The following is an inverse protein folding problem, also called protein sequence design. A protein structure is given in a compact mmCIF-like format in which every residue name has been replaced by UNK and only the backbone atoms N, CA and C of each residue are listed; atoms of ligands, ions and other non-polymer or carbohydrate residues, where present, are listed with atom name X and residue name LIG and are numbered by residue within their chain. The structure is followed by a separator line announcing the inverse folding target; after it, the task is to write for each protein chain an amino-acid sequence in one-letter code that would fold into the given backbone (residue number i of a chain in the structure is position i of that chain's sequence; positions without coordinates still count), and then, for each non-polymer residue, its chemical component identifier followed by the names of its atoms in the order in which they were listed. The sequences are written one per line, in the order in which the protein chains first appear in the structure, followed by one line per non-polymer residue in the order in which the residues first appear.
data_IF_557688808664
#
_entry.id   IF_557688808664
#
_cell.length_a   1.000
_cell.length_b   1.000
_cell.length_c   1.000
_cell.angle_alpha   90.00
_cell.angle_beta   90.00
_cell.angle_gamma   90.00
#
_symmetry.space_group_name_H-M   'P 1'
#
loop_
_entity.id
_entity.type
_entity.pdbx_description
1 polymer ?
#
# COMPACT_ATOMS: atom_id res chain seq x y z
N UNK A 1 -12.56 -7.91 -44.70
CA UNK A 1 -11.70 -7.46 -42.79
C UNK A 1 -11.43 -6.05 -43.46
N UNK A 2 -12.58 -5.22 -42.15
CA UNK A 2 -11.89 -3.75 -42.36
C UNK A 2 -10.34 -3.75 -41.86
N UNK A 3 -10.11 -2.82 -42.35
CA UNK A 3 -8.42 -2.21 -42.35
C UNK A 3 -8.15 -1.91 -41.12
N UNK A 4 -9.44 -1.58 -40.18
CA UNK A 4 -9.47 -0.90 -38.70
C UNK A 4 -9.76 -2.21 -37.76
N UNK A 5 -10.10 -3.75 -38.36
CA UNK A 5 -9.99 -4.33 -37.64
C UNK A 5 -9.07 -5.37 -37.62
N UNK A 6 -8.03 -5.05 -39.13
CA UNK A 6 -6.70 -5.78 -39.37
C UNK A 6 -5.66 -4.99 -38.22
N UNK A 7 -5.74 -3.95 -38.32
CA UNK A 7 -4.87 -2.62 -37.29
C UNK A 7 -5.03 -3.24 -35.79
N UNK A 8 -6.64 -3.20 -35.49
CA UNK A 8 -6.69 -3.50 -34.11
C UNK A 8 -6.46 -4.67 -33.68
N UNK A 9 -6.49 -5.90 -34.21
CA UNK A 9 -5.75 -7.50 -34.62
C UNK A 9 -4.22 -7.24 -34.48
N UNK A 10 -3.49 -6.63 -35.47
CA UNK A 10 -2.17 -6.45 -35.32
C UNK A 10 -1.70 -5.71 -34.29
N UNK A 11 -2.43 -4.74 -33.76
CA UNK A 11 -1.85 -3.79 -32.10
C UNK A 11 -1.59 -5.04 -30.82
N UNK A 12 -3.00 -5.66 -31.26
CA UNK A 12 -3.08 -6.88 -29.84
C UNK A 12 -2.10 -7.98 -29.77
N UNK A 13 -1.79 -8.48 -31.20
CA UNK A 13 -0.67 -9.49 -31.35
C UNK A 13 0.67 -8.92 -30.76
N UNK A 14 1.02 -7.56 -31.32
CA UNK A 14 2.08 -6.40 -30.98
C UNK A 14 2.55 -6.60 -29.79
N UNK A 15 1.20 -6.13 -28.95
CA UNK A 15 1.20 -5.91 -27.34
C UNK A 15 1.60 -7.40 -26.48
N UNK A 16 1.03 -8.00 -27.11
CA UNK A 16 1.28 -9.84 -26.75
C UNK A 16 3.07 -10.00 -26.69
N UNK A 17 3.32 -9.98 -27.81
CA UNK A 17 4.41 -10.33 -28.55
C UNK A 17 5.31 -9.54 -27.10
N UNK A 18 5.19 -8.35 -27.36
CA UNK A 18 6.03 -7.28 -26.30
C UNK A 18 6.10 -7.65 -24.80
N UNK A 19 4.90 -8.71 -24.82
CA UNK A 19 4.86 -8.92 -22.84
C UNK A 19 5.69 -10.76 -22.63
N UNK A 20 5.74 -11.51 -23.97
CA UNK A 20 5.97 -12.45 -23.74
C UNK A 20 7.87 -12.67 -23.40
N UNK A 21 8.15 -11.76 -24.09
CA UNK A 21 9.77 -11.65 -23.78
C UNK A 21 9.93 -11.19 -22.55
N UNK A 22 11.09 -11.12 -21.65
CA UNK A 22 11.76 -11.30 -20.39
C UNK A 22 12.30 -10.01 -20.46
N UNK A 23 12.61 -9.07 -19.43
CA UNK A 23 13.41 -8.14 -19.30
C UNK A 23 13.23 -6.67 -19.70
N UNK A 24 14.02 -5.56 -19.55
CA UNK A 24 14.13 -4.52 -19.82
C UNK A 24 14.52 -4.80 -21.83
N UNK A 25 13.72 -4.21 -22.61
CA UNK A 25 13.93 -4.80 -24.71
C UNK A 25 14.45 -3.03 -24.82
N UNK A 26 15.22 -2.91 -25.40
CA UNK A 26 15.97 -2.04 -26.82
C UNK A 26 15.33 -2.66 -27.93
N UNK A 27 14.08 -1.87 -28.12
CA UNK A 27 13.35 -1.93 -29.56
C UNK A 27 14.11 -1.18 -30.28
N UNK A 28 15.13 -1.85 -31.15
CA UNK A 28 15.91 -1.41 -32.34
C UNK A 28 15.31 -1.75 -33.49
N UNK A 29 14.38 -0.47 -33.57
CA UNK A 29 13.73 -0.63 -35.42
C UNK A 29 14.45 0.12 -36.49
N UNK A 30 14.56 -0.59 -37.52
CA UNK A 30 15.37 -0.39 -38.71
C UNK A 30 14.46 1.36 -39.19
N UNK A 31 14.90 2.46 -39.69
CA UNK A 31 14.07 3.00 -40.31
C UNK A 31 12.93 3.32 -41.26
N UNK A 32 13.37 1.92 -42.03
CA UNK A 32 12.69 1.50 -42.92
C UNK A 32 11.13 0.60 -43.11
N UNK A 33 11.58 0.21 -41.31
CA UNK A 33 10.21 -0.44 -40.58
C UNK A 33 9.41 0.85 -40.03
N UNK A 34 9.62 1.62 -39.85
CA UNK A 34 8.82 2.73 -38.53
C UNK A 34 7.53 3.49 -39.77
N UNK A 35 7.53 3.60 -40.64
CA UNK A 35 6.25 3.77 -41.29
C UNK A 35 5.59 2.52 -41.45
N UNK A 36 5.88 1.72 -41.61
CA UNK A 36 4.91 0.12 -41.11
C UNK A 36 4.62 0.16 -39.98
N UNK A 37 5.41 0.56 -38.63
CA UNK A 37 5.28 0.16 -37.39
C UNK A 37 4.22 1.30 -37.37
N UNK A 38 4.29 2.53 -37.13
CA UNK A 38 3.09 3.30 -37.05
C UNK A 38 1.97 3.77 -37.80
N UNK A 39 1.38 2.66 -38.67
CA UNK A 39 0.65 2.24 -39.10
C UNK A 39 0.09 0.92 -38.14
N UNK A 40 0.18 0.58 -37.29
CA UNK A 40 0.06 -1.29 -36.57
C UNK A 40 0.25 -0.06 -35.09
N UNK A 41 1.80 0.39 -35.01
CA UNK A 41 1.75 0.77 -33.31
C UNK A 41 2.48 1.87 -33.39
N UNK A 42 1.71 3.57 -33.22
CA UNK A 42 2.77 4.78 -32.92
C UNK A 42 3.66 4.53 -31.68
N UNK A 43 4.44 5.67 -31.62
CA UNK A 43 5.17 5.55 -29.89
C UNK A 43 4.05 5.73 -28.56
N UNK A 44 3.03 6.74 -29.31
CA UNK A 44 2.06 7.03 -27.85
C UNK A 44 1.75 5.48 -27.45
N UNK A 45 1.18 4.59 -28.38
CA UNK A 45 0.92 2.94 -28.42
C UNK A 45 1.89 2.63 -27.25
N UNK A 46 2.92 2.60 -28.08
CA UNK A 46 4.24 1.61 -27.47
C UNK A 46 4.51 2.23 -25.79
N UNK A 47 4.21 3.57 -25.85
CA UNK A 47 4.03 4.16 -24.04
C UNK A 47 3.87 3.84 -23.39
N UNK A 48 2.45 4.03 -24.34
CA UNK A 48 0.97 3.67 -23.29
C UNK A 48 1.01 2.01 -22.79
N UNK A 49 1.61 1.09 -23.44
CA UNK A 49 1.77 -0.02 -22.99
C UNK A 49 2.89 -0.40 -22.96
N UNK A 50 3.42 0.26 -22.06
CA UNK A 50 5.00 -0.13 -21.22
C UNK A 50 4.34 -1.42 -20.71
N UNK A 51 4.74 -2.57 -21.07
CA UNK A 51 4.57 -3.53 -20.43
C UNK A 51 5.54 -4.50 -19.35
N UNK A 52 6.80 -3.29 -18.87
CA UNK A 52 8.24 -3.86 -18.57
C UNK A 52 7.69 -4.64 -17.16
N UNK A 53 6.65 -4.27 -16.51
CA UNK A 53 6.23 -5.07 -15.12
C UNK A 53 5.63 -6.18 -15.18
N UNK A 54 4.86 -6.23 -16.56
CA UNK A 54 3.51 -7.79 -16.27
C UNK A 54 4.78 -9.08 -16.37
N UNK A 55 5.32 -8.93 -17.50
CA UNK A 55 6.45 -10.23 -17.19
C UNK A 55 6.43 -10.60 -15.84
N UNK A 56 7.58 -9.49 -15.11
CA UNK A 56 7.60 -9.61 -13.51
C UNK A 56 6.94 -10.22 -12.90
N UNK A 57 5.76 -9.49 -12.77
CA UNK A 57 4.36 -9.81 -11.88
C UNK A 57 4.19 -11.20 -12.23
N UNK A 58 3.67 -11.35 -13.37
CA UNK A 58 3.22 -12.81 -13.86
C UNK A 58 4.80 -13.85 -13.50
N UNK A 59 5.90 -13.59 -13.77
CA UNK A 59 6.59 -15.12 -12.98
C UNK A 59 6.32 -14.80 -11.44
N UNK A 60 6.57 -13.82 -10.67
CA UNK A 60 6.53 -13.60 -9.76
C UNK A 60 5.14 -14.54 -8.62
N UNK A 61 3.95 -14.44 -9.31
CA UNK A 61 2.55 -15.18 -9.51
C UNK A 61 2.86 -16.24 -9.24
N UNK A 62 3.30 -17.08 -10.19
CA UNK A 62 3.94 -18.37 -10.77
C UNK A 62 5.04 -18.91 -10.34
N UNK A 63 6.20 -18.31 -9.70
CA UNK A 63 7.00 -18.76 -8.96
C UNK A 63 6.23 -19.16 -7.56
N UNK A 64 5.29 -18.01 -6.64
CA UNK A 64 4.59 -18.19 -5.85
C UNK A 64 3.48 -19.51 -5.59
N UNK A 65 2.65 -19.71 -6.67
CA UNK A 65 1.88 -20.76 -7.16
C UNK A 65 2.81 -22.11 -7.46
N UNK A 66 3.95 -22.12 -7.75
CA UNK A 66 5.16 -23.34 -7.75
C UNK A 66 5.30 -23.67 -6.56
N UNK A 67 5.57 -22.91 -5.98
CA UNK A 67 5.96 -23.19 -4.42
C UNK A 67 4.38 -23.69 -3.48
N UNK A 68 3.34 -23.05 -3.66
CA UNK A 68 2.62 -23.52 -2.48
C UNK A 68 1.13 -23.78 -3.88
N UNK A 69 1.31 -24.31 -4.59
CA UNK A 69 0.02 -24.86 -5.40
C UNK A 69 -0.35 -24.07 -6.78
N UNK A 70 -0.80 -24.32 -7.46
CA UNK A 70 -2.09 -23.29 -8.37
C UNK A 70 -3.00 -22.85 -7.97
N UNK A 71 -3.44 -21.83 -8.03
CA UNK A 71 -4.62 -21.45 -7.06
C UNK A 71 -5.76 -22.14 -8.03
N UNK A 72 -6.89 -22.34 -7.59
CA UNK A 72 -7.77 -22.68 -8.28
C UNK A 72 -8.60 -21.56 -9.35
N UNK A 73 -8.86 -20.28 -9.18
CA UNK A 73 -9.37 -19.76 -9.48
C UNK A 73 -8.51 -18.21 -9.42
N UNK A 74 -8.59 -17.38 -10.64
CA UNK A 74 -8.07 -15.85 -11.01
C UNK A 74 -8.82 -15.06 -11.65
N UNK A 75 -8.75 -14.10 -11.37
CA UNK A 75 -10.20 -13.28 -11.24
C UNK A 75 -8.88 -11.97 -11.90
N UNK A 76 -9.45 -11.31 -13.01
CA UNK A 76 -8.65 -10.18 -13.46
C UNK A 76 -9.71 -8.89 -13.94
N UNK A 77 -9.48 -7.63 -13.48
CA UNK A 77 -10.11 -6.54 -13.78
C UNK A 77 -8.93 -6.00 -14.35
N UNK A 78 -8.94 -5.15 -15.84
CA UNK A 78 -8.14 -4.31 -16.33
C UNK A 78 -7.36 -5.03 -17.33
N UNK A 79 -6.42 -4.42 -18.26
CA UNK A 79 -5.91 -4.85 -19.50
C UNK A 79 -4.76 -5.08 -19.00
N UNK A 80 -3.81 -4.70 -17.92
CA UNK A 80 -2.45 -5.02 -17.55
C UNK A 80 -2.64 -6.51 -16.56
N UNK A 81 -3.85 -6.81 -15.82
CA UNK A 81 -4.41 -7.67 -15.13
C UNK A 81 -4.86 -8.74 -15.93
N UNK A 82 -5.62 -8.78 -17.14
CA UNK A 82 -5.69 -9.93 -18.29
C UNK A 82 -4.50 -10.44 -18.70
N UNK A 83 -3.55 -9.32 -18.83
CA UNK A 83 -2.46 -9.42 -20.28
C UNK A 83 -1.29 -10.70 -19.01
N UNK A 84 -1.18 -10.33 -17.40
CA UNK A 84 -0.81 -11.01 -16.39
C UNK A 84 -1.36 -12.59 -16.31
N UNK A 85 -2.82 -12.31 -16.25
CA UNK A 85 -3.41 -14.13 -16.13
C UNK A 85 -3.13 -14.40 -17.24
N UNK A 86 -3.23 -14.44 -18.62
CA UNK A 86 -2.89 -14.84 -20.07
C UNK A 86 -1.21 -15.62 -20.10
N UNK A 87 -0.39 -15.06 -19.49
CA UNK A 87 0.87 -14.73 -19.46
C UNK A 87 1.02 -15.82 -18.25
N UNK A 88 0.87 -16.16 -17.20
CA UNK A 88 0.54 -17.06 -16.29
C UNK A 88 0.12 -18.47 -17.03
N UNK A 89 -0.89 -18.40 -17.61
CA UNK A 89 -0.89 -19.64 -17.82
C UNK A 89 -0.36 -19.93 -19.54
N UNK A 90 0.30 -19.19 -20.17
CA UNK A 90 1.18 -19.29 -21.49
C UNK A 90 1.96 -20.05 -20.20
N UNK A 91 2.87 -19.51 -19.11
CA UNK A 91 4.18 -19.80 -18.41
C UNK A 91 4.17 -21.27 -18.38
N UNK A 92 2.93 -21.53 -17.59
CA UNK A 92 2.43 -22.99 -17.02
C UNK A 92 2.49 -24.15 -18.12
N UNK A 93 1.27 -23.67 -18.93
CA UNK A 93 1.84 -24.98 -20.42
C UNK A 93 3.17 -24.69 -20.73
N UNK A 94 3.78 -23.96 -21.55
CA UNK A 94 5.34 -24.10 -22.08
C UNK A 94 5.95 -24.83 -20.96
N UNK A 95 6.17 -25.11 -19.56
CA UNK A 95 7.06 -25.70 -18.99
C UNK A 95 6.30 -27.19 -17.87
N UNK A 96 4.99 -27.05 -18.52
CA UNK A 96 4.43 -28.57 -18.21
C UNK A 96 4.37 -28.90 -17.13
N UNK A 97 4.21 -27.79 -16.55
CA UNK A 97 4.35 -27.79 -14.21
C UNK A 97 3.06 -28.67 -14.43
N UNK A 98 3.80 -29.60 -13.28
CA UNK A 98 2.89 -30.46 -12.39
C UNK A 98 1.20 -29.94 -12.02
N UNK A 99 0.32 -31.01 -12.77
CA UNK A 99 -0.75 -30.40 -11.74
C UNK A 99 -1.06 -30.80 -10.44
N UNK A 100 -0.76 -29.54 -9.38
CA UNK A 100 -0.83 -29.49 -8.33
C UNK A 100 -2.25 -30.42 -7.58
N UNK A 101 -1.86 -31.35 -6.30
CA UNK A 101 -2.78 -31.79 -5.93
C UNK A 101 -3.29 -31.40 -4.12
N UNK A 102 -2.39 -30.08 -4.04
CA UNK A 102 -3.12 -29.22 -2.83
C UNK A 102 -2.93 -27.98 -3.19
N UNK A 103 -3.68 -27.15 -3.00
CA UNK A 103 -3.71 -26.17 -3.06
C UNK A 103 -3.43 -24.67 -1.76
N UNK A 104 -2.69 -24.51 -1.32
CA UNK A 104 -2.46 -23.35 -0.36
C UNK A 104 -3.29 -21.73 -0.50
N UNK A 105 -3.16 -21.39 -2.11
CA UNK A 105 -3.80 -20.27 -2.34
C UNK A 105 -5.03 -20.54 -2.94
N UNK A 106 -6.43 -20.06 -2.44
CA UNK A 106 -7.41 -20.06 -2.88
C UNK A 106 -8.18 -19.59 -4.45
N UNK A 107 -7.50 -18.37 -4.21
CA UNK A 107 -7.96 -17.37 -5.37
C UNK A 107 -7.07 -16.11 -5.57
N UNK A 108 -6.77 -15.68 -6.54
CA UNK A 108 -6.10 -14.51 -7.33
C UNK A 108 -7.10 -13.67 -7.40
N UNK A 109 -6.87 -12.30 -6.88
CA UNK A 109 -7.14 -11.26 -7.73
C UNK A 109 -6.58 -10.28 -8.11
N UNK A 110 -6.07 -10.18 -9.93
CA UNK A 110 -5.48 -8.84 -9.96
C UNK A 110 -6.39 -8.07 -11.16
N UNK A 111 -5.76 -6.82 -10.04
CA UNK A 111 -6.80 -5.45 -10.42
C UNK A 111 -5.66 -4.17 -10.66
N UNK A 112 -5.84 -3.52 -12.64
CA UNK A 112 -4.96 -2.90 -12.68
C UNK A 112 -5.50 -1.09 -11.86
N UNK A 113 -4.45 -0.56 -11.33
CA UNK A 113 -4.82 0.60 -10.72
C UNK A 113 -5.70 1.98 -11.57
N UNK A 114 -5.96 1.69 -12.44
CA UNK A 114 -6.70 2.42 -13.41
C UNK A 114 -8.16 2.82 -13.66
N UNK A 115 -8.30 1.80 -13.12
CA UNK A 115 -9.93 0.89 -12.84
C UNK A 115 -10.49 1.93 -11.67
N UNK A 116 -9.59 2.38 -10.60
CA UNK A 116 -10.14 3.14 -9.88
C UNK A 116 -9.10 4.10 -9.40
N UNK A 117 -8.80 5.71 -9.84
CA UNK A 117 -7.93 6.07 -9.35
C UNK A 117 -8.52 7.23 -8.62
N UNK A 118 -9.98 7.07 -8.04
CA UNK A 118 -10.52 8.09 -6.91
C UNK A 118 -9.57 7.49 -5.44
N UNK A 119 -9.94 6.33 -5.22
CA UNK A 119 -9.73 5.80 -4.13
C UNK A 119 -7.89 6.62 -3.73
N UNK A 120 -6.92 6.26 -4.92
CA UNK A 120 -5.91 6.80 -4.62
C UNK A 120 -5.83 8.41 -4.23
N UNK A 121 -6.21 9.55 -5.00
CA UNK A 121 -6.83 10.75 -4.67
C UNK A 121 -7.22 11.27 -3.38
N UNK A 122 -7.87 10.10 -2.67
CA UNK A 122 -8.96 10.19 -1.20
C UNK A 122 -7.63 10.46 -0.79
N UNK A 123 -7.97 11.21 0.39
CA UNK A 123 -7.11 11.61 1.91
C UNK A 123 -7.34 9.84 2.65
N UNK A 124 -6.19 9.41 2.93
CA UNK A 124 -5.92 8.20 4.07
C UNK A 124 -6.62 8.48 5.33
N UNK A 125 -7.32 7.61 6.00
CA UNK A 125 -7.89 8.34 7.07
C UNK A 125 -7.73 7.12 8.37
N UNK A 126 -6.85 6.07 7.80
CA UNK A 126 -5.83 5.36 8.82
C UNK A 126 -4.60 5.43 9.51
N UNK A 127 -4.48 5.06 10.88
CA UNK A 127 -3.38 5.28 11.40
C UNK A 127 -2.26 4.78 10.59
N UNK A 128 -1.82 3.91 9.91
CA UNK A 128 -0.85 3.65 9.28
C UNK A 128 -0.71 4.31 8.29
N UNK A 129 -1.60 4.62 6.92
CA UNK A 129 -1.52 5.58 6.02
C UNK A 129 -1.36 6.90 6.85
N UNK A 130 -1.90 7.32 7.52
CA UNK A 130 -1.24 8.48 7.88
C UNK A 130 0.18 8.91 8.70
N UNK A 131 0.74 7.37 9.19
CA UNK A 131 2.24 7.77 9.47
C UNK A 131 2.40 7.75 8.27
N UNK A 132 2.44 6.54 7.27
CA UNK A 132 3.35 6.67 5.48
C UNK A 132 2.92 7.96 5.01
N UNK A 133 1.97 8.63 4.84
CA UNK A 133 1.60 9.85 4.54
C UNK A 133 2.83 11.30 5.49
N UNK A 134 2.71 10.99 6.52
CA UNK A 134 3.97 12.21 7.37
C UNK A 134 4.97 11.71 7.73
N UNK A 135 5.65 10.41 7.53
CA UNK A 135 6.97 10.02 7.59
C UNK A 135 6.93 9.35 6.97
N UNK A 136 6.50 8.50 5.84
CA UNK A 136 7.04 7.65 5.17
C UNK A 136 7.50 5.99 5.80
N UNK A 137 6.90 4.69 5.25
CA UNK A 137 6.89 3.39 5.83
C UNK A 137 7.70 2.48 4.58
N UNK A 138 9.23 2.53 4.90
CA UNK A 138 9.40 1.57 4.13
C UNK A 138 10.09 0.24 4.60
N UNK A 139 9.52 -0.72 3.71
CA UNK A 139 9.71 -2.33 4.28
C UNK A 139 9.35 -2.25 5.87
N UNK A 140 8.33 -1.75 6.71
CA UNK A 140 7.65 -1.68 7.39
C UNK A 140 8.62 -1.21 8.82
N UNK A 141 9.30 0.04 8.03
CA UNK A 141 10.17 0.33 9.12
C UNK A 141 9.79 2.08 8.87
N UNK A 142 9.65 2.47 10.14
CA UNK A 142 9.51 4.50 9.90
C UNK A 142 10.64 4.75 10.75
N UNK A 143 10.93 6.30 10.35
CA UNK A 143 12.34 7.02 10.91
C UNK A 143 11.59 8.24 11.66
N UNK A 144 11.30 8.21 12.68
CA UNK A 144 10.97 9.38 13.85
C UNK A 144 12.41 10.04 13.63
N UNK A 145 11.79 11.88 13.63
CA UNK A 145 12.74 12.74 13.87
C UNK A 145 12.59 13.26 15.44
N UNK A 146 13.41 14.28 15.65
CA UNK A 146 13.84 14.40 17.52
C UNK A 146 12.53 15.16 18.12
N UNK A 147 11.42 15.59 17.42
CA UNK A 147 10.39 15.98 17.55
C UNK A 147 9.49 14.99 18.48
N UNK A 148 9.73 13.72 17.74
CA UNK A 148 8.50 13.12 17.55
C UNK A 148 8.94 12.03 18.66
N UNK A 149 10.16 11.66 18.84
CA UNK A 149 11.04 10.97 20.24
C UNK A 149 11.13 11.82 21.39
N UNK A 150 10.97 13.20 21.53
CA UNK A 150 11.62 13.72 22.60
C UNK A 150 12.51 13.91 22.68
N UNK A 151 13.65 13.27 22.26
CA UNK A 151 14.89 12.84 23.04
C UNK A 151 16.19 14.28 21.93
N UNK A 152 15.42 14.38 20.52
CA UNK A 152 16.21 15.25 19.64
C UNK A 152 17.28 14.09 18.77
N UNK A 153 16.65 12.52 19.28
CA UNK A 153 17.92 11.98 18.66
C UNK A 153 17.22 11.46 17.26
N UNK A 154 16.30 11.40 17.35
CA UNK A 154 15.25 10.55 16.46
C UNK A 154 15.13 8.74 16.57
N UNK A 155 14.41 8.48 16.14
CA UNK A 155 14.80 6.61 16.30
C UNK A 155 13.45 5.83 15.03
N UNK A 156 14.25 5.03 14.81
CA UNK A 156 13.83 4.19 14.06
C UNK A 156 12.87 2.90 14.59
N UNK A 157 11.84 2.96 14.19
CA UNK A 157 10.74 1.93 14.54
C UNK A 157 10.39 0.92 13.30
N UNK A 158 10.12 -0.20 14.07
CA UNK A 158 9.77 -1.78 12.81
C UNK A 158 8.04 -1.53 13.65
N UNK A 159 7.48 -1.54 12.47
CA UNK A 159 6.13 -1.18 12.42
C UNK A 159 5.76 -2.96 11.93
N UNK A 160 5.27 -4.02 12.96
CA UNK A 160 5.01 -5.43 12.65
C UNK A 160 3.86 -5.45 13.73
N UNK A 161 2.96 -6.99 14.14
CA UNK A 161 2.15 -7.32 14.88
C UNK A 161 2.66 -7.63 15.73
N UNK A 162 4.07 -7.55 15.97
CA UNK A 162 4.48 -7.97 17.32
C UNK A 162 4.28 -6.72 18.34
N UNK A 163 4.05 -6.09 17.94
CA UNK A 163 3.76 -4.58 19.00
C UNK A 163 2.00 -4.81 18.81
N UNK A 164 1.27 -4.98 19.81
CA UNK A 164 0.33 -5.08 20.24
C UNK A 164 -0.77 -4.26 20.49
N UNK A 165 -0.11 -3.34 20.48
CA UNK A 165 -0.89 -1.42 20.18
C UNK A 165 -1.34 -1.35 18.74
N UNK A 166 0.10 -1.92 18.21
CA UNK A 166 0.29 -1.04 16.42
C UNK A 166 -1.27 -1.84 16.15
N UNK A 167 -0.83 -3.13 16.39
CA UNK A 167 -1.28 -4.18 15.59
C UNK A 167 -3.49 -3.96 15.90
N UNK A 168 -3.39 -3.05 16.96
CA UNK A 168 -4.97 -2.64 17.52
C UNK A 168 -5.41 -1.52 16.72
N UNK A 169 -4.37 -0.70 16.30
CA UNK A 169 -4.58 0.81 15.72
C UNK A 169 -4.40 1.36 14.18
N UNK A 170 -3.77 0.02 13.84
CA UNK A 170 -3.11 1.06 12.50
C UNK A 170 -4.05 0.52 11.52
N UNK A 171 -5.30 -0.24 11.41
CA UNK A 171 -6.52 0.08 10.45
C UNK A 171 -7.44 0.80 10.91
N UNK A 172 -7.01 1.42 11.87
CA UNK A 172 -8.86 2.15 12.79
C UNK A 172 -8.37 3.49 11.82
N UNK A 173 -9.93 4.20 12.11
CA UNK A 173 -9.88 5.10 11.62
C UNK A 173 -9.23 6.36 12.79
N UNK A 174 -8.29 7.74 12.29
CA UNK A 174 -7.49 8.16 12.70
C UNK A 174 -8.33 8.62 14.36
N UNK A 175 -9.37 8.97 14.35
CA UNK A 175 -10.08 9.61 15.26
C UNK A 175 -10.31 8.70 16.47
N UNK A 176 -10.52 7.19 15.77
CA UNK A 176 -11.07 6.28 17.12
C UNK A 176 -9.97 5.48 18.01
N UNK A 177 -8.57 5.85 17.54
CA UNK A 177 -7.45 5.47 18.24
C UNK A 177 -7.43 5.95 19.36
N UNK A 178 -7.61 7.19 19.02
CA UNK A 178 -7.65 7.93 20.52
C UNK A 178 -8.29 7.68 22.39
N UNK A 179 -9.45 6.99 21.85
CA UNK A 179 -9.82 6.00 22.66
C UNK A 179 -9.31 4.97 23.23
N UNK A 180 -8.69 4.06 22.30
CA UNK A 180 -7.51 2.72 22.61
C UNK A 180 -6.61 2.86 23.41
N UNK A 181 -5.84 4.05 22.91
CA UNK A 181 -4.53 4.47 23.27
C UNK A 181 -4.78 5.05 24.83
N UNK A 182 -5.75 6.06 25.27
CA UNK A 182 -6.34 6.57 26.38
C UNK A 182 -5.95 5.16 27.21
N UNK A 183 -7.18 4.00 26.57
CA UNK A 183 -7.57 3.29 27.93
C UNK A 183 -6.36 2.08 27.76
N UNK A 184 -4.95 1.96 27.02
CA UNK A 184 -3.96 1.30 27.13
C UNK A 184 -3.31 2.11 28.04
N UNK A 185 -3.26 3.82 28.17
CA UNK A 185 -2.23 4.14 28.94
C UNK A 185 -2.91 4.02 30.55
N UNK A 186 -3.90 3.86 30.77
CA UNK A 186 -4.85 3.65 31.93
C UNK A 186 -4.24 2.44 32.11
N UNK A 187 -4.30 1.17 31.91
CA UNK A 187 -4.01 -0.23 31.97
C UNK A 187 -2.52 -0.30 32.42
N UNK A 188 -1.39 0.34 31.73
CA UNK A 188 0.14 0.51 32.09
C UNK A 188 0.61 0.83 33.34
N UNK A 189 -0.51 1.92 33.25
CA UNK A 189 -0.19 2.78 34.46
C UNK A 189 -0.69 2.30 35.80
N UNK A 190 -1.95 1.12 35.82
CA UNK A 190 -2.58 0.64 36.75
C UNK A 190 -1.11 -0.49 36.71
N UNK A 191 -1.06 -1.18 35.96
CA UNK A 191 0.43 -1.78 36.80
C UNK A 191 1.41 -1.69 36.76
N UNK A 192 2.27 -0.34 36.95
CA UNK A 192 3.19 -0.07 37.38
C UNK A 192 3.00 0.17 38.89
N UNK A 193 1.57 1.14 39.07
CA UNK A 193 1.29 1.17 40.38
C UNK A 193 1.28 0.10 41.38
N UNK A 194 1.36 -1.13 40.82
CA UNK A 194 1.24 -2.64 41.26
C UNK A 194 2.43 -3.00 41.65
N UNK A 195 3.19 -2.56 40.68
CA UNK A 195 4.52 -2.85 41.00
C UNK A 195 5.02 -1.89 42.18
N UNK A 196 5.06 -1.15 42.41
CA UNK A 196 5.36 0.32 43.40
C UNK A 196 4.53 -0.24 44.76
N UNK A 197 3.55 -0.71 44.48
CA UNK A 197 3.25 -1.70 45.73
C UNK A 197 3.17 -3.06 46.46
N UNK A 198 4.32 -3.57 45.67
CA UNK A 198 4.65 -5.43 46.32
C UNK A 198 5.65 -4.84 47.50
N UNK A 199 4.84 -5.83 48.12
CA UNK A 199 5.68 -5.82 49.64
C UNK A 199 6.48 -6.95 49.59
N UNK A 200 6.61 -8.30 49.08
CA UNK A 200 7.01 -9.33 49.75
C UNK A 200 8.19 -9.41 48.41
N UNK A 201 9.56 -9.86 48.62
CA UNK A 201 10.42 -10.09 47.52
C UNK A 201 10.17 -11.21 46.79
N UNK A 202 9.49 -11.85 47.03
CA UNK A 202 8.70 -13.56 45.75
C UNK A 202 7.89 -12.85 45.21
N UNK A 203 7.43 -11.51 44.81
CA UNK A 203 6.25 -11.36 44.77
C UNK A 203 7.23 -10.22 43.72
N UNK A 204 7.99 -9.50 43.91
CA UNK A 204 9.42 -8.83 43.46
C UNK A 204 10.11 -9.27 42.52
N UNK A 205 10.37 -10.48 42.99
CA UNK A 205 11.37 -11.27 41.82
C UNK A 205 10.47 -11.98 40.61
N UNK A 206 9.26 -12.39 41.00
CA UNK A 206 8.10 -12.69 39.98
C UNK A 206 8.08 -11.86 39.17
N UNK A 207 7.94 -10.38 39.54
CA UNK A 207 6.89 -9.57 38.55
C UNK A 207 8.64 -8.66 37.93
N UNK A 208 9.67 -8.88 38.38
CA UNK A 208 10.91 -8.40 37.63
C UNK A 208 10.94 -9.34 36.22
N UNK A 209 11.17 -11.00 36.76
CA UNK A 209 11.13 -11.79 35.97
C UNK A 209 10.33 -12.24 34.82
N UNK A 210 9.07 -11.49 35.14
CA UNK A 210 8.05 -11.57 33.78
C UNK A 210 7.65 -10.73 33.15
N UNK A 211 7.17 -9.63 33.89
CA UNK A 211 6.59 -8.69 33.69
C UNK A 211 7.04 -7.47 33.28
N UNK A 212 8.18 -6.89 33.81
CA UNK A 212 8.69 -5.53 34.00
C UNK A 212 9.18 -5.24 32.81
N UNK A 213 9.51 -6.54 31.90
CA UNK A 213 10.62 -5.86 30.45
C UNK A 213 9.31 -5.78 29.44
N UNK A 214 8.13 -6.36 29.63
CA UNK A 214 6.83 -6.58 28.54
C UNK A 214 6.62 -4.86 28.82
N UNK A 215 5.99 -4.72 30.42
CA UNK A 215 6.16 -3.35 30.87
C UNK A 215 6.30 -1.93 30.39
N UNK A 216 8.01 -2.26 30.38
CA UNK A 216 8.66 -1.35 30.05
C UNK A 216 8.74 -1.03 28.27
N UNK A 217 8.72 -2.20 27.64
CA UNK A 217 8.43 -1.78 26.39
C UNK A 217 7.24 -1.36 25.81
N UNK A 218 6.02 -1.91 26.42
CA UNK A 218 5.04 -1.40 25.87
C UNK A 218 4.85 -0.07 26.60
N UNK A 219 5.14 0.68 27.76
CA UNK A 219 4.79 1.81 27.80
C UNK A 219 6.21 2.85 26.91
N UNK A 220 7.00 2.59 26.19
CA UNK A 220 7.90 2.78 25.18
C UNK A 220 7.02 2.96 24.22
N UNK A 221 6.81 1.85 23.30
CA UNK A 221 5.60 1.65 22.28
C UNK A 221 4.77 2.92 21.72
N UNK A 222 3.31 2.81 22.87
CA UNK A 222 2.49 3.48 23.73
C UNK A 222 2.73 4.98 23.30
N UNK A 223 3.94 5.52 23.74
CA UNK A 223 4.79 6.62 24.17
C UNK A 223 5.40 6.86 23.00
N UNK A 224 5.66 6.57 21.88
CA UNK A 224 6.08 6.48 20.44
C UNK A 224 4.73 6.95 19.57
N UNK A 225 3.77 5.79 19.74
CA UNK A 225 2.66 5.94 19.69
C UNK A 225 1.43 7.37 19.21
N UNK A 226 1.80 7.97 20.84
CA UNK A 226 0.97 8.71 21.32
C UNK A 226 2.00 10.25 20.28
N UNK A 227 3.46 10.45 20.84
CA UNK A 227 3.83 11.28 20.06
C UNK A 227 3.80 11.45 18.47
N UNK A 228 3.79 10.02 17.49
CA UNK A 228 3.81 10.23 16.22
C UNK A 228 2.70 10.78 16.18
N UNK A 229 1.13 10.26 16.81
CA UNK A 229 0.05 11.05 16.66
C UNK A 229 -0.16 12.49 16.84
N UNK A 230 0.37 13.30 17.73
CA UNK A 230 0.45 14.92 18.16
C UNK A 230 0.97 15.01 17.22
N UNK A 231 2.12 15.12 16.67
CA UNK A 231 2.92 15.15 14.99
C UNK A 231 2.57 15.17 14.13
N UNK A 232 1.23 14.28 13.26
CA UNK A 232 0.22 14.00 12.56
C UNK A 232 -0.85 15.23 12.68
N UNK A 233 -1.21 15.52 14.05
CA UNK A 233 -2.38 16.31 14.08
C UNK A 233 -2.26 17.89 14.25
N UNK A 234 -0.33 17.76 14.34
CA UNK A 234 0.28 18.99 14.91
C UNK A 234 0.23 19.66 13.44
N UNK A 235 0.20 18.80 12.14
CA UNK A 235 0.56 19.18 10.94
C UNK A 235 -0.90 19.45 10.41
N UNK A 236 -1.66 18.51 10.55
CA UNK A 236 -2.84 18.61 9.88
C UNK A 236 -3.64 19.62 10.48
N UNK A 237 -3.82 20.47 11.63
CA UNK A 237 -4.35 21.47 12.32
C UNK A 237 -3.61 22.68 12.02
N UNK A 238 -2.82 22.85 10.67
CA UNK A 238 -2.04 24.13 10.26
C UNK A 238 -2.83 24.45 8.80
N UNK A 239 -3.29 23.25 8.50
CA UNK A 239 -3.02 23.21 6.59
C UNK A 239 -4.83 23.57 5.93
N UNK A 240 -5.47 24.15 7.05
CA UNK A 240 -6.98 24.02 6.21
C UNK A 240 -8.08 22.79 6.23
N UNK A 241 -6.93 21.58 7.10
CA UNK A 241 -7.16 20.30 6.83
C UNK A 241 -8.77 19.94 7.05
N UNK A 242 -9.80 20.35 7.80
CA UNK A 242 -11.26 20.25 7.81
C UNK A 242 -11.70 20.48 6.61
N UNK A 243 -11.55 21.83 5.96
CA UNK A 243 -12.18 21.89 4.73
C UNK A 243 -11.68 21.70 3.51
N UNK A 244 -10.44 21.03 3.77
CA UNK A 244 -9.78 20.33 2.46
C UNK A 244 -10.52 18.79 2.77
N UNK A 245 -10.89 18.20 3.58
CA UNK A 245 -11.81 16.97 3.50
C UNK A 245 -13.11 17.37 3.18
N UNK A 246 -13.73 17.96 3.87
CA UNK A 246 -15.09 18.70 3.64
C UNK A 246 -14.94 18.72 1.97
N UNK A 247 -14.27 19.07 1.22
CA UNK A 247 -14.35 19.56 -0.20
C UNK A 247 -13.96 18.14 -0.61
N UNK A 248 -13.49 17.37 -0.83
CA UNK A 248 -12.99 15.95 -0.93
C UNK A 248 -14.27 15.15 -1.10
N UNK A 249 -14.98 15.03 0.63
CA UNK A 249 -16.32 14.32 0.36
C UNK A 249 -17.32 15.29 -0.52
N UNK A 250 -17.09 16.55 -0.25
CA UNK A 250 -18.54 16.46 -1.43
C UNK A 250 -18.21 16.48 -2.46
N UNK A 251 -16.85 16.67 -3.31
CA UNK A 251 -16.43 16.24 -4.72
C UNK A 251 -16.81 14.25 -4.99
N UNK A 252 -16.65 13.64 -3.93
CA UNK A 252 -17.31 12.20 -3.46
C UNK A 252 -18.65 11.99 -3.87
N UNK A 253 -19.01 13.19 -3.08
CA UNK A 253 -20.93 12.55 -3.33
C UNK A 253 -21.67 13.31 -4.35
N UNK A 254 -20.74 14.47 -5.35
CA UNK A 254 -20.78 15.32 -6.25
C UNK A 254 -21.78 16.67 -5.65
N UNK A 255 -22.14 17.04 -4.51
CA UNK A 255 -22.36 18.52 -4.29
C UNK A 255 -21.94 19.35 -3.87
N UNK A 256 -21.99 20.75 -4.21
CA UNK A 256 -21.44 21.89 -3.21
C UNK A 256 -20.71 21.78 -4.41
N UNK A 257 -20.83 22.26 -6.11
CA UNK A 257 -19.79 22.23 -6.90
C UNK A 257 -19.39 23.63 -6.61
N UNK A 258 -20.17 24.70 -6.76
CA UNK A 258 -19.74 26.34 -6.64
C UNK A 258 -18.32 26.47 -5.43
N UNK A 259 -19.25 25.76 -4.24
CA UNK A 259 -18.18 26.19 -3.30
C UNK A 259 -17.20 25.26 -3.47
N UNK A 260 -16.60 24.20 -3.89
CA UNK A 260 -15.51 23.31 -4.01
C UNK A 260 -14.88 23.89 -5.14
N UNK A 261 -15.12 24.04 -6.07
CA UNK A 261 -14.66 24.79 -7.31
C UNK A 261 -13.75 26.49 -6.43
N UNK A 262 -14.28 27.15 -5.80
CA UNK A 262 -14.03 28.27 -5.32
C UNK A 262 -12.46 27.77 -4.08
N UNK A 263 -13.25 26.71 -3.71
CA UNK A 263 -11.69 26.77 -2.55
C UNK A 263 -10.41 25.94 -3.36
N UNK A 264 -10.64 25.03 -4.08
CA UNK A 264 -9.58 24.74 -5.41
C UNK A 264 -8.68 26.00 -5.92
N UNK A 265 -9.86 27.31 -6.55
CA UNK A 265 -9.16 28.14 -7.22
C UNK A 265 -8.18 29.08 -6.03
N UNK A 266 -8.93 28.82 -4.64
CA UNK A 266 -8.14 29.80 -3.75
C UNK A 266 -7.01 29.05 -2.79
N UNK A 267 -6.81 27.41 -2.93
CA UNK A 267 -5.29 26.80 -2.77
C UNK A 267 -4.35 26.90 -4.21
N UNK A 268 -5.20 27.12 -5.35
CA UNK A 268 -3.81 27.57 -6.58
C UNK A 268 -3.65 28.75 -5.88
N UNK A 269 -4.36 30.12 -5.53
CA UNK A 269 -3.59 31.44 -5.02
C UNK A 269 -2.83 31.36 -4.39
N UNK A 270 -2.71 30.53 -3.41
CA UNK A 270 -1.97 30.30 -1.86
C UNK A 270 -0.62 29.69 -2.04
N UNK A 271 -0.54 28.52 -3.57
CA UNK A 271 1.26 28.80 -4.02
C UNK A 271 1.88 29.37 -4.72
#
# INVERSE_FOLDING_TARGET
MDLQELSKLLKTQLAHLLVSIPDEKDVVIDPDLMKPLDRVAGITFLKDNDTTWLHTASSSLVNLQRLFGRAPNIYSIGKGAKMVSELMETMFETHKDRKDKSFHIGQIFIVDRDIDYVSLLCSPMTYEALLDESFGINCSMIDFDGEVTGDGKGAKMLLTSQDEIYTQIRDCHFSQMFSYLRDTAKKLQELENKKNNLQSVGDMRKFVGNDLRVLKQQQKLLSTHISACEAILKVKNKTDFEDFIKVEHNLLEGVEYKENMTYVEECIQKQ
#
